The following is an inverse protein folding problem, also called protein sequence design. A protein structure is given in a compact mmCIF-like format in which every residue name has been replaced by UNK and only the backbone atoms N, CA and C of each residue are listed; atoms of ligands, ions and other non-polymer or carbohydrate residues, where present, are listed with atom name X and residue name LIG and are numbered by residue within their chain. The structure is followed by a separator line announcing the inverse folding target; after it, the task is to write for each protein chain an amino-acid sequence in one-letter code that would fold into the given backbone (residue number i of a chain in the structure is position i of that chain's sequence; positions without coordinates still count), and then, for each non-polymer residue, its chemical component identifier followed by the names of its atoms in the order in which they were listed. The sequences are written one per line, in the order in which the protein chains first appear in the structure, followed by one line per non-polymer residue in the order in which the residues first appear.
data_IF_304137923425
#
_entry.id   IF_304137923425
#
_cell.length_a   1.000
_cell.length_b   1.000
_cell.length_c   1.000
_cell.angle_alpha   90.00
_cell.angle_beta   90.00
_cell.angle_gamma   90.00
#
_symmetry.space_group_name_H-M   'P 1'
#
loop_
_entity.id
_entity.type
_entity.pdbx_description
1 polymer ?
#
# COMPACT_ATOMS: atom_id res chain seq x y z
N UNK A 1 -7.55 2.45 -10.56
CA UNK A 1 -6.59 1.08 -11.16
C UNK A 1 -6.00 0.54 -9.27
N UNK A 2 -4.81 1.22 -9.27
CA UNK A 2 -4.16 1.06 -8.17
C UNK A 2 -4.49 0.57 -6.59
N UNK A 3 -5.24 1.51 -6.35
CA UNK A 3 -5.73 1.65 -4.93
C UNK A 3 -7.14 0.61 -4.66
N UNK A 4 -7.44 -0.17 -5.82
CA UNK A 4 -8.86 -0.92 -6.16
C UNK A 4 -7.92 -2.28 -6.23
N UNK A 5 -6.74 -2.48 -7.09
CA UNK A 5 -6.10 -3.17 -6.58
C UNK A 5 -5.81 -3.94 -5.12
N UNK A 6 -4.83 -2.84 -4.52
CA UNK A 6 -4.29 -3.17 -3.10
C UNK A 6 -5.86 -2.85 -2.27
N UNK A 7 -6.65 -2.70 -2.26
CA UNK A 7 -7.81 -2.73 -1.32
C UNK A 7 -8.37 -4.46 -1.50
N UNK A 8 -8.58 -4.99 -3.04
CA UNK A 8 -8.96 -6.48 -2.96
C UNK A 8 -7.75 -7.25 -2.42
N UNK A 9 -6.62 -6.95 -2.92
CA UNK A 9 -5.89 -7.91 -2.08
C UNK A 9 -5.21 -7.78 -1.11
N UNK A 10 -5.67 -7.15 -0.10
CA UNK A 10 -5.24 -6.91 1.08
C UNK A 10 -6.93 -7.40 1.93
N UNK A 11 -7.65 -7.27 1.20
CA UNK A 11 -9.23 -7.51 2.04
C UNK A 11 -8.59 -9.44 1.79
N UNK A 12 -8.21 -9.97 1.35
CA UNK A 12 -7.93 -11.39 1.02
C UNK A 12 -7.33 -11.51 1.83
N UNK A 13 -5.78 -11.13 2.00
CA UNK A 13 -4.63 -11.28 2.83
C UNK A 13 -4.95 -11.06 4.36
N UNK A 14 -5.55 -10.14 4.40
CA UNK A 14 -6.11 -9.66 6.04
C UNK A 14 -6.86 -10.80 6.05
N UNK A 15 -8.07 -11.24 5.78
CA UNK A 15 -8.89 -12.54 6.26
C UNK A 15 -8.22 -13.89 6.54
N UNK A 16 -6.87 -14.18 5.89
CA UNK A 16 -6.00 -15.39 6.19
C UNK A 16 -5.36 -15.02 7.26
N UNK A 17 -5.64 -13.99 7.68
CA UNK A 17 -4.33 -13.52 8.99
C UNK A 17 -6.01 -13.58 10.66
N UNK A 18 -7.15 -13.07 10.05
CA UNK A 18 -8.25 -12.84 11.01
C UNK A 18 -9.37 -13.10 10.44
N UNK A 19 -9.79 -14.64 10.33
CA UNK A 19 -10.83 -14.89 9.85
C UNK A 19 -12.22 -14.28 10.85
N UNK A 20 -12.93 -13.80 9.58
CA UNK A 20 -14.49 -13.79 10.27
C UNK A 20 -15.18 -13.91 9.18
N UNK A 21 -16.85 -14.38 9.73
CA UNK A 21 -17.73 -14.28 8.51
C UNK A 21 -17.87 -15.19 7.51
N UNK A 22 -17.55 -16.14 8.67
CA UNK A 22 -17.65 -17.76 7.76
C UNK A 22 -18.10 -18.85 8.77
N UNK A 23 -18.42 -20.38 8.36
CA UNK A 23 -18.82 -21.23 8.96
C UNK A 23 -17.74 -22.19 8.19
N UNK A 24 -17.93 -23.49 8.72
CA UNK A 24 -17.15 -24.93 8.59
C UNK A 24 -18.29 -25.58 8.33
N UNK A 25 -18.59 -26.25 7.19
CA UNK A 25 -19.93 -27.12 6.53
C UNK A 25 -18.80 -28.27 5.57
N UNK A 26 -19.07 -29.29 5.81
CA UNK A 26 -18.35 -30.49 5.31
C UNK A 26 -16.95 -30.23 4.99
N UNK A 27 -16.25 -29.68 6.02
CA UNK A 27 -14.46 -29.77 6.26
C UNK A 27 -14.32 -28.45 5.30
N UNK A 28 -15.47 -28.08 4.52
CA UNK A 28 -14.48 -26.87 3.73
C UNK A 28 -15.22 -25.35 4.42
N UNK A 29 -14.70 -24.10 3.88
CA UNK A 29 -15.12 -22.85 4.40
C UNK A 29 -16.29 -22.14 3.62
N UNK A 30 -17.31 -21.69 4.40
CA UNK A 30 -18.35 -20.99 3.71
C UNK A 30 -18.52 -19.64 4.44
N UNK A 31 -18.58 -18.80 3.13
CA UNK A 31 -18.84 -17.44 3.76
C UNK A 31 -20.01 -17.09 4.04
N UNK A 32 -20.60 -16.48 5.50
CA UNK A 32 -21.82 -16.52 5.92
C UNK A 32 -22.30 -14.93 6.47
N UNK A 33 -21.17 -13.88 6.26
CA UNK A 33 -21.58 -12.67 5.74
C UNK A 33 -20.04 -11.81 5.26
N UNK A 34 -20.39 -11.42 3.87
CA UNK A 34 -19.69 -11.18 3.20
C UNK A 34 -18.59 -9.71 3.61
N UNK A 35 -18.97 -8.60 4.80
CA UNK A 35 -19.12 -7.50 5.03
C UNK A 35 -18.01 -8.00 6.11
N UNK A 36 -18.11 -8.70 6.60
CA UNK A 36 -17.44 -9.32 8.26
C UNK A 36 -15.90 -9.80 7.43
N UNK A 37 -16.12 -10.60 5.96
CA UNK A 37 -15.10 -11.39 5.34
C UNK A 37 -14.57 -10.26 5.23
N UNK A 38 -15.07 -9.00 4.67
CA UNK A 38 -14.11 -8.28 3.74
C UNK A 38 -13.62 -6.75 5.13
N UNK A 39 -14.40 -6.58 5.78
CA UNK A 39 -13.69 -5.77 7.01
C UNK A 39 -13.61 -6.38 8.05
N UNK A 40 -12.79 -7.76 7.84
CA UNK A 40 -12.01 -8.13 9.02
C UNK A 40 -10.93 -7.45 9.63
N UNK A 41 -11.21 -7.37 11.22
CA UNK A 41 -9.97 -6.61 12.84
C UNK A 41 -9.04 -6.16 12.19
N UNK A 42 -8.30 -7.03 11.16
CA UNK A 42 -7.06 -6.82 10.93
C UNK A 42 -6.17 -6.04 9.46
N UNK A 43 -7.76 -5.93 8.82
CA UNK A 43 -8.17 -4.99 7.29
C UNK A 43 -7.69 -3.92 7.64
N UNK A 44 -8.48 -3.03 8.44
CA UNK A 44 -8.25 -1.10 8.30
C UNK A 44 -6.79 -1.01 8.28
N UNK A 45 -6.15 -1.66 9.58
CA UNK A 45 -4.27 -1.09 9.81
C UNK A 45 -3.82 -2.03 8.79
N UNK A 46 -3.96 -2.96 8.35
CA UNK A 46 -3.12 -3.79 6.93
C UNK A 46 -2.99 -3.15 5.79
N UNK A 47 -4.24 -2.08 5.56
CA UNK A 47 -4.77 -1.42 4.00
C UNK A 47 -3.83 -0.25 4.58
N UNK A 48 -4.22 0.76 5.73
CA UNK A 48 -3.30 1.70 5.64
C UNK A 48 -1.65 1.37 6.26
N UNK A 49 -1.48 0.33 6.72
CA UNK A 49 0.16 0.11 6.55
C UNK A 49 1.37 -0.14 5.12
N UNK A 50 -0.08 -1.11 4.65
CA UNK A 50 0.54 -1.49 3.33
C UNK A 50 0.76 -0.03 2.19
N UNK A 51 -0.30 0.55 2.02
CA UNK A 51 -0.53 1.53 1.28
C UNK A 51 0.57 2.48 1.45
N UNK A 52 0.68 3.45 2.57
CA UNK A 52 1.59 4.16 3.11
C UNK A 52 3.02 3.77 2.89
N UNK A 53 3.45 2.15 3.33
CA UNK A 53 4.88 1.69 2.87
C UNK A 53 4.71 1.96 1.31
N UNK A 54 3.89 1.53 0.63
CA UNK A 54 3.86 1.43 -1.11
C UNK A 54 4.13 2.82 -1.58
N UNK A 55 3.36 4.28 -1.23
CA UNK A 55 3.86 5.35 -1.31
C UNK A 55 5.40 5.70 -0.71
N UNK A 56 5.84 5.14 0.28
CA UNK A 56 6.87 5.78 0.86
C UNK A 56 8.23 5.22 0.07
N UNK A 57 7.89 3.85 -0.23
CA UNK A 57 8.65 3.31 -0.79
C UNK A 57 8.96 4.11 -2.02
N UNK A 58 8.02 3.93 -3.23
CA UNK A 58 8.11 4.69 -4.59
C UNK A 58 8.55 6.37 -3.99
N UNK A 59 8.61 7.16 -3.41
CA UNK A 59 8.79 8.68 -3.01
C UNK A 59 10.64 8.21 -2.59
N UNK A 60 10.57 7.32 -1.60
CA UNK A 60 12.22 7.36 -1.38
C UNK A 60 13.18 7.06 -2.88
N UNK A 61 12.72 5.85 -3.71
CA UNK A 61 13.05 5.39 -4.76
C UNK A 61 13.01 7.12 -6.31
N UNK A 62 12.68 7.41 -5.81
CA UNK A 62 12.06 9.05 -6.77
C UNK A 62 13.14 9.97 -6.32
N UNK A 63 13.13 9.93 -4.59
CA UNK A 63 14.39 10.66 -4.19
C UNK A 63 15.61 10.46 -4.52
N UNK A 64 16.03 9.26 -4.63
CA UNK A 64 17.40 8.72 -4.51
C UNK A 64 17.99 9.13 -6.03
N UNK A 65 16.49 8.55 -6.95
CA UNK A 65 17.54 8.96 -8.53
C UNK A 65 17.38 10.04 -8.99
N UNK A 66 16.39 11.12 -7.90
CA UNK A 66 16.97 12.44 -8.32
C UNK A 66 18.46 13.30 -7.98
N UNK A 67 18.01 12.66 -6.84
CA UNK A 67 19.92 12.99 -5.94
C UNK A 67 21.26 12.77 -6.61
N UNK A 68 20.64 11.19 -6.82
CA UNK A 68 22.05 10.95 -7.93
C UNK A 68 22.25 11.99 -8.77
N UNK A 69 21.05 12.08 -9.77
CA UNK A 69 21.25 13.09 -10.84
C UNK A 69 21.76 14.45 -10.74
N UNK A 70 21.44 14.81 -9.65
CA UNK A 70 21.97 15.94 -8.84
C UNK A 70 23.13 15.76 -8.49
N UNK A 71 23.59 15.02 -7.94
CA UNK A 71 25.58 14.79 -7.61
C UNK A 71 26.20 14.74 -8.97
N UNK A 72 25.77 13.98 -9.89
CA UNK A 72 26.53 13.86 -10.96
C UNK A 72 26.08 15.65 -11.62
N UNK A 73 25.78 16.16 -11.43
CA UNK A 73 25.85 17.61 -12.09
C UNK A 73 24.83 18.17 -12.86
N UNK A 74 24.05 17.13 -12.86
CA UNK A 74 22.89 17.38 -13.96
C UNK A 74 22.00 18.20 -12.65
N UNK A 75 21.98 19.63 -12.94
CA UNK A 75 21.02 20.56 -12.04
C UNK A 75 19.93 21.24 -12.87
N UNK A 76 19.35 20.45 -13.49
CA UNK A 76 17.90 21.14 -14.45
C UNK A 76 16.91 21.38 -13.28
N UNK A 77 15.96 21.97 -14.11
CA UNK A 77 14.79 22.07 -12.74
C UNK A 77 14.13 20.75 -12.45
N UNK A 78 13.75 19.95 -13.66
CA UNK A 78 12.89 18.69 -13.46
C UNK A 78 14.00 17.99 -12.58
N UNK A 79 15.10 18.20 -12.51
CA UNK A 79 15.76 17.29 -11.38
C UNK A 79 15.17 17.44 -10.04
N UNK A 80 15.42 18.99 -9.78
CA UNK A 80 15.05 19.37 -8.71
C UNK A 80 13.61 19.59 -8.06
N UNK A 81 12.91 20.12 -9.17
CA UNK A 81 11.56 19.36 -8.62
C UNK A 81 10.87 18.02 -8.45
N UNK A 82 11.53 16.83 -9.12
CA UNK A 82 11.47 15.57 -8.61
C UNK A 82 11.82 15.31 -6.77
N UNK A 83 12.79 16.05 -6.95
CA UNK A 83 13.28 15.38 -5.93
C UNK A 83 12.36 16.09 -4.46
N UNK A 84 12.07 17.55 -4.41
CA UNK A 84 11.15 18.17 -3.98
C UNK A 84 10.13 17.45 -3.68
N UNK A 85 9.19 16.91 -4.88
CA UNK A 85 7.69 16.67 -4.79
C UNK A 85 7.88 15.24 -3.79
N UNK A 86 9.18 14.41 -4.05
CA UNK A 86 9.34 13.04 -3.73
C UNK A 86 9.24 13.57 -2.19
N UNK A 87 10.48 14.55 -1.78
CA UNK A 87 10.52 14.93 -0.22
C UNK A 87 9.16 15.64 0.49
N UNK A 88 8.36 16.09 -0.45
CA UNK A 88 6.93 16.48 -0.10
C UNK A 88 5.95 15.17 0.92
N UNK A 89 5.94 14.01 -0.63
CA UNK A 89 5.43 12.64 0.13
C UNK A 89 5.80 12.20 0.89
N UNK A 90 7.61 12.29 1.47
CA UNK A 90 7.82 11.63 2.72
C UNK A 90 7.47 12.25 3.47
N UNK A 91 7.29 13.33 3.84
CA UNK A 91 7.10 14.37 4.68
C UNK A 91 5.78 13.91 5.75
N UNK A 92 4.64 14.08 4.51
CA UNK A 92 3.26 13.80 5.28
C UNK A 92 2.91 12.58 5.47
#
# INVERSE_FOLDING_TARGET
GTLMSTFWILASNSWMQTPQGFEIVNNQVVPVDWLAVIFNPSFPYRLAHMGVAAFLASAFFIAASASWHLLKGNKTSAMKKMLSMSIWIILI
#
